data_IF_442148913423
#
_entry.id   IF_442148913423
#
_cell.length_a   1.000
_cell.length_b   1.000
_cell.length_c   1.000
_cell.angle_alpha   90.00
_cell.angle_beta   90.00
_cell.angle_gamma   90.00
#
_symmetry.space_group_name_H-M   'P 1'
#
loop_
_entity.id
_entity.type
_entity.pdbx_description
1 polymer ?
#
# COMPACT_ATOMS: atom_id res chain seq x y z
N UNK A 1 1.83 -6.58 -10.28
CA UNK A 1 3.37 -5.04 -10.03
C UNK A 1 2.87 -4.16 -8.77
N UNK A 2 3.62 -3.71 -8.53
CA UNK A 2 3.72 -2.73 -7.39
C UNK A 2 3.80 -1.34 -7.40
N UNK A 3 3.68 -0.12 -7.96
CA UNK A 3 4.05 1.51 -7.86
C UNK A 3 3.82 1.59 -6.51
N UNK A 4 5.10 2.31 -6.43
CA UNK A 4 5.78 3.26 -5.11
C UNK A 4 6.12 4.57 -5.54
N UNK A 5 5.57 5.85 -5.07
CA UNK A 5 6.24 6.80 -5.22
C UNK A 5 6.48 7.12 -3.65
N UNK A 6 7.85 8.05 -3.23
CA UNK A 6 8.48 8.60 -1.79
C UNK A 6 8.78 9.78 -1.94
N UNK A 7 8.46 10.57 -1.35
CA UNK A 7 8.71 12.08 -0.72
C UNK A 7 8.97 12.32 0.72
N UNK A 8 9.50 13.34 0.68
CA UNK A 8 9.40 14.33 1.69
C UNK A 8 8.76 15.38 1.69
N UNK A 9 7.76 15.76 3.00
CA UNK A 9 7.21 16.46 3.18
C UNK A 9 7.12 17.54 2.34
N UNK A 10 6.29 18.00 1.91
CA UNK A 10 6.61 19.56 0.85
C UNK A 10 8.02 20.08 0.14
N UNK A 11 8.53 18.78 -0.10
CA UNK A 11 9.65 18.82 -1.18
C UNK A 11 9.69 18.01 -1.96
N UNK A 12 8.78 18.51 -2.93
CA UNK A 12 8.52 17.82 -4.61
C UNK A 12 9.97 16.91 -5.17
N UNK A 13 10.85 17.82 -5.02
CA UNK A 13 12.20 17.89 -5.68
C UNK A 13 13.08 16.51 -5.04
N UNK A 14 12.71 15.80 -4.01
CA UNK A 14 12.94 14.50 -2.98
C UNK A 14 12.14 13.13 -3.95
N UNK A 15 10.90 13.20 -4.65
CA UNK A 15 10.24 12.51 -5.31
C UNK A 15 11.19 11.56 -5.74
N UNK A 16 10.80 9.72 -5.60
CA UNK A 16 11.76 8.94 -6.16
C UNK A 16 10.45 7.95 -6.40
N UNK A 17 10.26 7.15 -7.72
CA UNK A 17 9.59 6.43 -7.93
C UNK A 17 9.85 4.79 -8.09
N UNK A 18 9.51 4.04 -8.12
CA UNK A 18 9.62 2.94 -7.61
C UNK A 18 8.63 2.03 -8.56
N UNK A 19 8.86 0.67 -9.32
CA UNK A 19 7.91 -0.21 -9.88
C UNK A 19 8.65 -1.70 -10.22
N UNK A 20 8.01 -2.32 -8.98
CA UNK A 20 8.43 -3.41 -8.66
C UNK A 20 7.18 -4.67 -9.87
N UNK A 21 7.50 -5.37 -10.31
CA UNK A 21 7.06 -6.46 -10.73
C UNK A 21 7.47 -7.96 -11.26
N UNK A 22 5.78 -8.46 -11.26
CA UNK A 22 6.89 -10.05 -12.39
C UNK A 22 6.72 -10.01 -13.42
N UNK A 23 7.36 -10.97 -14.52
CA UNK A 23 7.40 -10.68 -16.19
C UNK A 23 8.53 -10.95 -16.52
N UNK A 24 8.47 -11.02 -17.81
CA UNK A 24 9.55 -11.21 -18.53
C UNK A 24 10.13 -9.67 -19.42
N UNK A 25 9.46 -8.67 -19.23
CA UNK A 25 9.48 -7.67 -19.96
C UNK A 25 9.77 -6.61 -19.41
N UNK A 26 11.16 -6.12 -19.99
CA UNK A 26 11.84 -4.88 -19.04
C UNK A 26 11.08 -3.62 -19.82
N UNK A 27 10.59 -2.91 -18.24
CA UNK A 27 10.07 -1.85 -17.80
C UNK A 27 11.00 -1.03 -18.08
N UNK A 28 11.00 -0.10 -18.67
CA UNK A 28 12.36 0.86 -18.88
C UNK A 28 11.65 2.49 -18.63
N UNK A 29 11.66 3.02 -17.97
CA UNK A 29 10.49 4.26 -17.43
C UNK A 29 11.70 5.62 -17.01
N UNK A 30 11.64 6.75 -17.66
CA UNK A 30 12.77 7.35 -17.46
C UNK A 30 12.41 7.99 -15.59
N UNK A 31 13.41 8.24 -14.98
CA UNK A 31 13.42 8.75 -13.38
C UNK A 31 12.79 7.73 -12.24
N UNK A 32 12.93 6.09 -12.82
CA UNK A 32 11.75 5.97 -12.24
C UNK A 32 12.97 4.14 -11.75
N UNK A 33 12.96 3.78 -10.21
CA UNK A 33 13.34 2.10 -10.14
C UNK A 33 12.79 0.85 -10.17
N UNK A 34 12.99 0.51 -11.59
CA UNK A 34 12.06 -0.35 -11.68
C UNK A 34 12.91 -1.74 -11.18
N UNK A 35 12.37 -2.77 -11.11
CA UNK A 35 12.92 -3.74 -10.13
C UNK A 35 11.99 -5.26 -10.31
N UNK A 36 12.41 -6.28 -11.31
CA UNK A 36 11.77 -7.32 -12.29
C UNK A 36 12.13 -8.25 -10.49
N UNK A 37 10.92 -9.33 -10.81
CA UNK A 37 10.92 -10.40 -9.79
C UNK A 37 10.35 -11.54 -10.49
N UNK A 38 11.13 -12.75 -9.92
CA UNK A 38 10.68 -14.28 -10.96
C UNK A 38 9.13 -14.37 -10.15
N UNK A 39 9.09 -14.60 -8.90
CA UNK A 39 7.62 -14.90 -8.58
C UNK A 39 7.01 -13.59 -7.53
N UNK A 40 5.34 -13.70 -7.91
CA UNK A 40 4.48 -12.51 -6.72
C UNK A 40 5.00 -12.70 -5.32
N UNK A 41 5.69 -13.82 -5.00
CA UNK A 41 5.95 -14.01 -3.72
C UNK A 41 7.24 -13.32 -3.51
N UNK A 42 8.47 -13.03 -4.32
CA UNK A 42 9.65 -12.26 -4.38
C UNK A 42 9.04 -10.71 -4.33
N UNK A 43 8.07 -10.19 -5.38
CA UNK A 43 7.47 -9.27 -5.52
C UNK A 43 6.84 -8.54 -4.53
N UNK A 44 5.96 -9.41 -3.40
CA UNK A 44 5.47 -8.93 -2.27
C UNK A 44 6.46 -8.67 -1.07
N UNK A 45 7.42 -9.49 -0.84
CA UNK A 45 8.62 -9.87 0.28
C UNK A 45 9.64 -8.21 -0.46
N UNK A 46 9.91 -8.40 -1.74
CA UNK A 46 10.63 -6.79 -2.24
C UNK A 46 9.61 -5.50 -1.84
N UNK A 47 8.44 -5.81 -1.73
CA UNK A 47 8.09 -4.90 -1.33
C UNK A 47 8.21 -4.58 0.48
N UNK A 48 7.93 -5.03 1.01
CA UNK A 48 8.48 -5.06 2.23
C UNK A 48 9.45 -4.75 2.81
N UNK A 49 10.32 -4.81 1.67
CA UNK A 49 11.81 -4.53 1.96
C UNK A 49 12.09 -3.31 1.83
N UNK A 50 11.36 -2.27 0.36
CA UNK A 50 11.42 -1.19 0.12
C UNK A 50 10.81 -0.38 1.25
N UNK A 51 9.62 -1.28 1.41
CA UNK A 51 9.03 0.11 2.60
C UNK A 51 10.37 0.16 3.91
N UNK A 52 10.90 -0.78 4.12
CA UNK A 52 12.24 -0.82 4.81
C UNK A 52 13.52 0.13 4.93
N UNK A 53 13.43 0.36 3.22
CA UNK A 53 14.24 0.46 2.74
C UNK A 53 14.70 2.53 2.45
N UNK A 54 13.13 2.50 2.41
CA UNK A 54 12.69 3.94 2.46
C UNK A 54 12.70 4.49 3.72
N UNK A 55 12.13 3.76 4.57
CA UNK A 55 11.83 3.79 5.75
C UNK A 55 10.50 5.37 6.24
N UNK A 56 9.36 5.08 5.37
CA UNK A 56 8.88 6.23 5.96
C UNK A 56 7.89 6.48 6.79
N UNK A 57 7.53 7.83 7.62
CA UNK A 57 6.87 8.21 8.50
C UNK A 57 5.07 7.75 8.15
N UNK A 58 5.42 8.02 7.11
CA UNK A 58 3.66 8.01 6.58
C UNK A 58 3.43 7.60 5.36
N UNK A 59 2.36 5.96 5.05
CA UNK A 59 2.05 5.36 4.33
C UNK A 59 1.08 5.72 4.04
N UNK A 60 0.75 6.35 2.51
CA UNK A 60 -0.95 6.47 2.00
C UNK A 60 -1.43 6.14 0.88
N UNK A 61 -2.42 5.58 0.89
CA UNK A 61 -2.87 5.48 -0.45
C UNK A 61 -4.33 5.34 -0.28
N UNK A 62 -5.04 4.49 -2.18
CA UNK A 62 -6.37 5.18 -2.05
C UNK A 62 -7.15 3.70 -2.32
N UNK A 63 -8.09 3.38 -0.91
CA UNK A 63 -8.35 1.52 -0.43
C UNK A 63 -7.81 0.61 -0.70
N UNK A 64 -6.13 1.01 0.48
CA UNK A 64 -5.22 0.21 0.88
C UNK A 64 -5.78 -1.01 1.89
N UNK A 65 -6.64 -0.66 2.98
CA UNK A 65 -6.89 -1.37 3.60
C UNK A 65 -8.23 -2.32 3.45
N UNK A 66 -8.83 -2.17 2.33
CA UNK A 66 -10.07 -2.62 1.59
C UNK A 66 -9.89 -3.78 0.68
N UNK A 67 -8.61 -3.29 0.17
CA UNK A 67 -7.87 -3.69 -1.39
C UNK A 67 -6.63 -4.42 -1.14
N UNK A 68 -5.70 -3.54 -1.51
CA UNK A 68 -3.93 -3.74 -1.20
C UNK A 68 -3.63 -4.73 -0.31
N UNK A 69 -4.13 -4.32 0.93
CA UNK A 69 -3.59 -5.18 2.33
C UNK A 69 -4.12 -6.18 2.12
N UNK A 70 -5.66 -6.78 1.87
CA UNK A 70 -6.67 -7.65 1.73
C UNK A 70 -5.78 -9.15 0.60
N UNK A 71 -5.74 -8.36 -0.15
CA UNK A 71 -4.95 -8.88 -1.48
C UNK A 71 -3.74 -9.63 -1.00
N UNK A 72 -2.81 -8.40 -0.57
CA UNK A 72 -1.25 -9.09 0.00
C UNK A 72 -1.39 -10.38 1.35
N UNK A 73 -2.58 -10.26 1.95
CA UNK A 73 -2.42 -11.23 3.39
C UNK A 73 -3.22 -12.53 2.61
N UNK A 74 -4.56 -12.70 2.02
CA UNK A 74 -5.18 -13.25 0.89
C UNK A 74 -3.83 -14.32 0.13
N UNK A 75 -3.18 -13.58 -0.36
CA UNK A 75 -2.40 -14.11 -1.08
C UNK A 75 -0.74 -15.13 -0.71
N UNK A 76 -0.74 -14.28 0.31
CA UNK A 76 0.34 -14.98 1.85
C UNK A 76 -0.16 -16.17 2.35
N UNK A 77 -1.73 -16.35 3.01
CA UNK A 77 -2.08 -17.52 3.12
C UNK A 77 -1.99 -18.28 2.20
N UNK A 78 -2.68 -18.03 1.26
CA UNK A 78 -2.47 -19.03 0.56
C UNK A 78 -1.49 -19.76 -0.12
N UNK A 79 -0.60 -19.70 0.21
CA UNK A 79 0.90 -19.98 -0.03
C UNK A 79 1.74 -20.73 1.11
N UNK A 80 0.74 -20.30 2.09
CA UNK A 80 1.28 -20.74 3.88
C UNK A 80 2.59 -20.33 4.40
N UNK A 81 2.71 -18.58 3.87
CA UNK A 81 3.58 -17.89 3.97
C UNK A 81 3.47 -16.49 5.08
N UNK A 82 3.86 -16.61 5.95
CA UNK A 82 4.06 -15.17 6.98
C UNK A 82 4.16 -14.09 6.54
N UNK A 83 3.76 -12.67 6.63
CA UNK A 83 4.04 -11.23 6.36
C UNK A 83 5.43 -11.24 6.65
N UNK A 84 6.31 -10.23 5.72
CA UNK A 84 7.36 -10.67 6.24
C UNK A 84 7.36 -8.85 6.82
N UNK A 85 8.30 -9.05 7.84
CA UNK A 85 8.69 -8.06 8.61
C UNK A 85 9.27 -6.79 8.00
N UNK A 86 8.52 -5.31 8.22
CA UNK A 86 8.71 -4.56 7.63
C UNK A 86 9.77 -3.59 8.71
N UNK A 87 10.12 -4.22 10.06
CA UNK A 87 10.31 -3.59 11.32
C UNK A 87 12.00 -4.00 11.34
N UNK A 88 12.95 -2.53 11.15
CA UNK A 88 14.42 -2.42 11.77
C UNK A 88 14.80 -3.38 13.21
N UNK A 89 13.30 -3.63 13.82
CA UNK A 89 13.78 -4.23 15.47
C UNK A 89 13.48 -5.70 15.14
N UNK A 90 14.79 -5.96 15.69
CA UNK A 90 14.80 -7.83 15.90
C UNK A 90 13.06 -8.08 16.49
N UNK A 91 12.46 -8.97 16.45
CA UNK A 91 11.69 -10.08 17.06
C UNK A 91 10.31 -8.65 17.06
N UNK A 92 10.21 -7.63 16.76
CA UNK A 92 8.99 -7.39 16.22
C UNK A 92 8.55 -7.35 14.71
N UNK A 93 7.34 -8.17 14.92
CA UNK A 93 6.79 -8.66 13.12
C UNK A 93 5.68 -7.95 12.67
N UNK A 94 5.60 -7.96 11.43
CA UNK A 94 4.29 -7.05 10.98
C UNK A 94 2.96 -8.00 11.26
N UNK A 95 1.79 -7.60 11.81
CA UNK A 95 0.92 -8.25 12.25
C UNK A 95 -0.84 -7.93 11.51
N UNK A 96 -1.51 -9.07 11.43
CA UNK A 96 -2.66 -8.24 10.77
C UNK A 96 -3.51 -7.72 11.73
N UNK A 97 -4.48 -7.07 11.44
CA UNK A 97 -5.49 -6.10 12.30
C UNK A 97 -6.49 -6.59 11.60
N UNK A 98 -7.44 -7.31 11.74
CA UNK A 98 -8.96 -7.63 11.36
C UNK A 98 -9.62 -6.28 11.95
N UNK A 99 -10.15 -5.47 11.09
CA UNK A 99 -11.35 -3.97 11.54
C UNK A 99 -12.71 -4.48 10.83
N UNK A 100 -13.41 -5.03 12.24
CA UNK A 100 -14.99 -5.21 11.04
C UNK A 100 -15.82 -3.93 12.40
N UNK A 101 -16.62 -3.52 11.77
CA UNK A 101 -17.67 -2.45 12.32
C UNK A 101 -18.77 -2.34 11.52
N UNK A 102 -19.94 -2.03 12.10
CA UNK A 102 -21.07 -1.56 11.40
C UNK A 102 -21.51 -0.31 12.28
N UNK A 103 -22.46 0.35 11.32
CA UNK A 103 -22.91 1.83 11.95
C UNK A 103 -23.97 2.10 11.28
N UNK A 104 -25.01 2.50 11.61
CA UNK A 104 -26.26 3.13 10.87
C UNK A 104 -25.70 4.77 10.14
N UNK A 105 -24.93 5.29 10.34
CA UNK A 105 -24.23 6.52 9.78
C UNK A 105 -22.72 5.96 8.49
N UNK A 106 -22.26 4.87 9.04
CA UNK A 106 -21.32 4.68 8.25
C UNK A 106 -21.10 2.67 7.32
N UNK A 107 -22.45 2.42 7.94
CA UNK A 107 -22.46 0.92 6.97
C UNK A 107 -21.51 -0.03 7.30
N UNK A 108 -21.68 -1.00 6.96
CA UNK A 108 -20.41 -2.13 7.02
C UNK A 108 -19.76 -2.01 6.26
N UNK A 109 -18.10 -1.86 7.11
CA UNK A 109 -16.71 -1.87 7.16
C UNK A 109 -15.98 -3.24 8.03
N UNK A 110 -15.49 -3.48 6.64
CA UNK A 110 -14.61 -4.79 6.56
C UNK A 110 -12.99 -4.66 5.86
N UNK A 111 -12.27 -4.19 7.14
CA UNK A 111 -10.65 -4.00 6.19
C UNK A 111 -9.97 -4.64 7.06
N UNK A 112 -8.76 -5.20 6.35
CA UNK A 112 -7.35 -5.75 7.16
C UNK A 112 -6.34 -4.80 6.78
N UNK A 113 -5.84 -4.69 7.82
CA UNK A 113 -4.64 -3.53 8.18
C UNK A 113 -3.50 -4.54 8.47
N UNK A 114 -2.34 -4.25 7.59
CA UNK A 114 -1.28 -4.36 8.30
C UNK A 114 -0.07 -4.18 8.50
N UNK A 115 -0.58 -4.06 10.04
CA UNK A 115 0.14 -3.18 11.00
C UNK A 115 1.60 -3.45 10.85
N UNK A 116 2.11 -2.07 10.20
CA UNK A 116 3.58 -1.60 9.89
C UNK A 116 4.22 -0.90 11.40
N UNK A 117 4.53 -1.45 12.22
CA UNK A 117 5.17 -0.51 13.71
C UNK A 117 5.74 0.63 13.38
N UNK A 118 5.55 2.09 13.69
CA UNK A 118 6.15 3.22 13.87
C UNK A 118 5.74 3.53 12.43
N UNK A 119 4.72 3.20 11.65
CA UNK A 119 4.92 4.02 10.39
C UNK A 119 3.06 4.01 10.31
N UNK A 120 2.82 5.08 10.17
CA UNK A 120 1.22 5.74 10.19
C UNK A 120 0.63 5.42 9.21
N UNK A 121 -0.33 4.80 8.84
CA UNK A 121 -0.82 4.37 7.65
C UNK A 121 -2.25 5.09 7.64
N UNK A 122 -2.45 5.75 6.23
CA UNK A 122 -3.54 6.76 5.73
C UNK A 122 -4.32 6.41 4.30
N UNK A 123 -5.43 5.57 4.51
CA UNK A 123 -6.59 5.75 3.68
C UNK A 123 -7.06 6.47 2.96
N UNK A 124 -6.91 7.07 2.16
CA UNK A 124 -7.78 8.69 1.89
C UNK A 124 -9.11 7.83 1.21
N UNK A 125 -9.51 6.59 0.67
CA UNK A 125 -10.63 6.35 0.38
C UNK A 125 -11.50 6.74 1.56
N UNK A 126 -11.06 6.24 3.03
CA UNK A 126 -11.64 6.25 3.85
C UNK A 126 -11.64 7.62 4.42
N UNK A 127 -11.32 9.26 4.00
CA UNK A 127 -11.69 9.92 4.26
C UNK A 127 -12.47 10.76 3.37
N UNK A 128 -12.45 10.04 1.78
CA UNK A 128 -13.11 10.78 1.23
C UNK A 128 -14.66 10.30 1.45
N UNK A 129 -14.53 9.43 1.69
CA UNK A 129 -16.25 8.37 2.07
C UNK A 129 -17.11 9.13 3.08
N UNK A 130 -16.00 9.71 3.91
CA UNK A 130 -16.49 10.13 5.63
C UNK A 130 -17.12 11.79 5.41
N UNK A 131 -15.81 12.82 4.58
CA UNK A 131 -16.45 13.98 4.40
C UNK A 131 -17.17 14.38 3.48
N UNK A 132 -17.21 13.69 2.11
CA UNK A 132 -18.15 13.85 0.76
C UNK A 132 -18.84 12.69 0.51
N UNK A 133 -20.57 13.12 0.70
CA UNK A 133 -21.56 12.34 0.32
C UNK A 133 -21.31 12.34 -1.05
N UNK A 134 -20.57 11.22 -1.92
CA UNK A 134 -20.42 11.35 -3.57
C UNK A 134 -21.85 10.54 -3.85
N UNK A 135 -22.19 11.25 -4.64
CA UNK A 135 -23.26 10.87 -5.54
C UNK A 135 -23.12 10.04 -6.52
N UNK A 136 -23.66 8.22 -6.40
CA UNK A 136 -23.08 7.30 -7.00
C UNK A 136 -22.55 7.77 -8.57
N UNK A 137 -21.09 7.27 -8.85
CA UNK A 137 -20.97 7.99 -10.16
C UNK A 137 -19.42 8.00 -10.79
N UNK A 138 -18.83 8.17 -9.96
CA UNK A 138 -17.30 8.11 -9.88
C UNK A 138 -16.03 6.87 -9.79
N UNK A 139 -16.55 6.30 -10.68
CA UNK A 139 -15.18 4.83 -11.22
C UNK A 139 -13.86 5.99 -11.33
N UNK A 140 -12.92 6.40 -10.33
CA UNK A 140 -11.79 6.54 -10.86
C UNK A 140 -11.33 7.71 -11.75
N UNK A 141 -11.72 8.50 -11.52
CA UNK A 141 -11.06 9.57 -12.57
C UNK A 141 -11.43 10.99 -11.53
N UNK A 142 -10.15 11.73 -11.60
CA UNK A 142 -9.85 12.99 -10.83
C UNK A 142 -9.76 13.43 -9.14
N UNK A 143 -8.75 13.21 -8.79
CA UNK A 143 -8.16 14.08 -7.77
C UNK A 143 -6.98 13.71 -7.29
N UNK A 144 -5.56 14.40 -7.05
CA UNK A 144 -4.88 14.27 -6.66
C UNK A 144 -4.30 14.55 -5.22
N UNK A 145 -4.41 14.43 -3.85
CA UNK A 145 -3.49 15.04 -3.09
C UNK A 145 -2.22 14.05 -2.61
N UNK A 146 -1.34 14.77 -2.32
CA UNK A 146 0.17 14.09 -2.16
C UNK A 146 -0.04 13.21 -1.09
N UNK A 147 0.63 11.88 -1.43
CA UNK A 147 0.74 11.20 -0.63
C UNK A 147 1.56 10.12 -1.19
N UNK A 148 2.11 8.70 -0.52
CA UNK A 148 2.91 7.66 -1.08
C UNK A 148 2.15 6.98 -1.62
N UNK A 149 1.24 6.90 -2.58
CA UNK A 149 0.51 6.15 -3.31
C UNK A 149 1.09 5.10 -3.77
N UNK A 150 0.78 3.89 -3.23
CA UNK A 150 0.97 2.22 -3.17
C UNK A 150 -0.44 2.16 -4.40
N UNK A 151 -0.20 1.88 -5.12
CA UNK A 151 -1.37 1.30 -6.56
C UNK A 151 -0.71 -0.33 -6.60
N UNK A 152 -1.44 -0.78 -6.16
CA UNK A 152 -1.20 -2.44 -6.65
C UNK A 152 -2.13 -2.14 -7.91
N UNK A 153 -2.04 -2.72 -9.01
CA UNK A 153 -2.26 -3.08 -10.11
C UNK A 153 -1.36 -4.24 -10.62
#
# INVERSE_FOLDING_TARGET
>A
MISVVSQRYLMPSTSKKYILYTGQCNIDVDETDTRAFSTERNLIEAYFLLIKEINPDIIIGYNIFMFDFKYIDTRLRRKLINLPSSSRVQGIGTERIDINWNSSAYGFNDYIVIDLPRHTLIDVYQYVTKEYKLHYGYTSNHENPIALLTLLV
#
